data_IF_361480479870
#
_entry.id   IF_361480479870
#
_cell.length_a   1.000
_cell.length_b   1.000
_cell.length_c   1.000
_cell.angle_alpha   90.00
_cell.angle_beta   90.00
_cell.angle_gamma   90.00
#
_symmetry.space_group_name_H-M   'P 1'
#
loop_
_entity.id
_entity.type
_entity.pdbx_description
1 polymer ?
#
# COMPACT_ATOMS: atom_id res chain seq x y z
N UNK A 1 14.39 42.39 -75.66
CA UNK A 1 14.50 40.97 -76.43
C UNK A 1 14.87 40.10 -74.87
N UNK A 2 13.48 39.61 -74.66
CA UNK A 2 13.40 38.46 -73.35
C UNK A 2 13.45 37.13 -73.93
N UNK A 3 14.73 36.76 -73.10
CA UNK A 3 14.45 35.39 -73.12
C UNK A 3 13.48 34.47 -72.64
N UNK A 4 12.60 33.58 -72.96
CA UNK A 4 11.92 32.64 -72.63
C UNK A 4 12.22 31.37 -72.29
N UNK A 5 12.34 30.97 -71.05
CA UNK A 5 13.17 29.70 -70.65
C UNK A 5 12.37 28.40 -70.34
N UNK A 6 12.46 27.55 -70.82
CA UNK A 6 11.92 26.62 -70.71
C UNK A 6 11.33 25.48 -69.83
N UNK A 7 10.59 24.56 -69.09
CA UNK A 7 10.03 24.31 -68.04
C UNK A 7 10.60 22.78 -67.39
N UNK A 8 11.88 22.60 -66.73
CA UNK A 8 12.08 21.39 -66.81
C UNK A 8 11.34 20.31 -65.25
N UNK A 9 10.67 19.60 -65.61
CA UNK A 9 9.74 18.77 -65.24
C UNK A 9 10.64 18.01 -64.06
N UNK A 10 10.18 18.11 -62.42
CA UNK A 10 10.97 17.45 -61.54
C UNK A 10 10.12 16.60 -61.12
N UNK A 11 10.71 15.98 -61.07
CA UNK A 11 10.17 13.88 -60.40
C UNK A 11 10.11 13.80 -59.27
N UNK A 12 9.00 14.07 -58.55
CA UNK A 12 8.67 13.55 -56.81
C UNK A 12 8.89 12.29 -57.00
N UNK A 13 9.53 11.79 -56.34
CA UNK A 13 9.37 9.97 -56.14
C UNK A 13 8.69 10.43 -54.66
N UNK A 14 7.05 9.36 -55.17
CA UNK A 14 6.29 8.86 -53.83
C UNK A 14 7.12 7.95 -52.78
N UNK A 15 7.09 8.73 -51.87
CA UNK A 15 7.38 8.11 -50.59
C UNK A 15 6.24 6.66 -49.97
N UNK A 16 6.21 5.72 -50.33
CA UNK A 16 4.83 5.42 -49.66
C UNK A 16 5.25 4.74 -48.27
N UNK A 17 4.54 4.92 -47.39
CA UNK A 17 3.97 4.98 -46.28
C UNK A 17 4.30 3.21 -45.74
N UNK A 18 5.60 3.35 -45.18
CA UNK A 18 5.59 1.95 -44.92
C UNK A 18 4.50 1.60 -43.40
N UNK A 19 3.46 0.78 -43.47
CA UNK A 19 2.78 0.74 -42.12
C UNK A 19 3.83 0.13 -41.14
N UNK A 20 4.31 0.46 -40.44
CA UNK A 20 4.91 -0.23 -39.08
C UNK A 20 3.95 -1.24 -38.41
N UNK A 21 4.31 -2.42 -38.90
CA UNK A 21 3.75 -3.79 -38.19
C UNK A 21 3.82 -3.62 -36.43
N UNK A 22 2.90 -3.82 -35.61
CA UNK A 22 3.39 -3.85 -34.42
C UNK A 22 4.39 -4.91 -34.36
N UNK A 23 5.41 -4.88 -33.16
CA UNK A 23 6.93 -5.56 -33.08
C UNK A 23 6.15 -6.41 -32.43
N UNK A 24 6.49 -8.03 -32.92
CA UNK A 24 6.26 -9.42 -32.11
C UNK A 24 7.49 -9.37 -31.02
N UNK A 25 7.04 -9.23 -29.68
CA UNK A 25 8.25 -9.50 -28.68
C UNK A 25 9.08 -9.95 -28.35
N UNK A 26 10.14 -9.97 -28.74
CA UNK A 26 11.33 -10.74 -29.39
C UNK A 26 11.59 -11.74 -27.52
N UNK A 27 11.75 -13.03 -28.27
CA UNK A 27 12.14 -14.13 -27.45
C UNK A 27 13.11 -13.64 -26.06
N UNK A 28 14.06 -12.84 -26.26
CA UNK A 28 14.89 -12.07 -25.28
C UNK A 28 14.47 -11.00 -24.73
N UNK A 29 13.80 -10.60 -24.85
CA UNK A 29 12.55 -8.75 -24.33
C UNK A 29 12.18 -10.02 -23.10
N UNK A 30 11.36 -11.18 -23.33
CA UNK A 30 10.46 -12.46 -22.41
C UNK A 30 11.93 -12.57 -21.42
N UNK A 31 13.07 -13.33 -21.85
CA UNK A 31 14.42 -14.11 -20.96
C UNK A 31 14.59 -12.70 -20.05
N UNK A 32 15.23 -11.26 -20.63
CA UNK A 32 15.27 -10.26 -19.60
C UNK A 32 14.44 -10.04 -18.66
N UNK A 33 12.97 -9.79 -19.02
CA UNK A 33 12.32 -9.63 -17.73
C UNK A 33 11.99 -11.17 -16.45
N UNK A 34 12.13 -12.22 -17.37
CA UNK A 34 11.77 -13.53 -16.46
C UNK A 34 13.05 -13.59 -15.34
N UNK A 35 14.25 -13.11 -16.21
CA UNK A 35 15.71 -13.33 -15.37
C UNK A 35 15.89 -12.24 -13.65
N UNK A 36 15.07 -10.90 -14.46
CA UNK A 36 15.12 -10.22 -12.62
C UNK A 36 14.12 -10.10 -12.10
N UNK A 37 12.73 -10.97 -12.24
CA UNK A 37 11.73 -11.34 -11.10
C UNK A 37 12.10 -12.04 -10.00
N UNK A 38 11.80 -11.06 -9.07
CA UNK A 38 11.15 -11.93 -7.72
C UNK A 38 9.89 -11.88 -7.69
N UNK A 39 9.45 -13.41 -7.86
CA UNK A 39 8.12 -13.23 -7.95
C UNK A 39 7.13 -12.85 -6.69
N UNK A 40 5.89 -12.61 -6.73
CA UNK A 40 5.42 -12.47 -5.81
C UNK A 40 5.15 -13.56 -4.86
N UNK A 41 4.72 -13.28 -3.62
CA UNK A 41 4.96 -14.14 -2.54
C UNK A 41 2.99 -14.33 -2.65
N UNK A 42 2.17 -15.02 -2.86
CA UNK A 42 0.75 -14.77 -2.61
C UNK A 42 0.32 -15.87 -2.95
N UNK A 43 -0.86 -16.47 -1.92
CA UNK A 43 -1.73 -17.39 -1.64
C UNK A 43 -3.42 -17.00 -1.13
N UNK A 44 -4.11 -17.92 -1.11
CA UNK A 44 -5.24 -17.54 -0.39
C UNK A 44 -5.56 -17.27 0.67
N UNK A 45 -6.30 -17.15 1.52
CA UNK A 45 -6.56 -17.25 2.92
C UNK A 45 -5.55 -16.31 3.73
N UNK A 46 -5.04 -15.59 2.92
CA UNK A 46 -3.51 -14.54 3.64
C UNK A 46 -4.49 -13.08 4.70
N UNK A 47 -3.93 -13.45 6.16
CA UNK A 47 -4.06 -12.47 7.23
C UNK A 47 -3.75 -11.36 6.56
N UNK A 48 -2.89 -10.71 5.45
CA UNK A 48 -1.86 -9.90 5.51
C UNK A 48 -1.31 -9.42 4.40
N UNK A 49 -1.36 -8.72 3.28
CA UNK A 49 -0.40 -8.53 2.10
C UNK A 49 0.36 -7.62 1.90
N UNK A 50 1.38 -7.01 1.86
CA UNK A 50 2.55 -6.69 2.27
C UNK A 50 2.63 -5.54 1.15
N UNK A 51 2.71 -4.09 0.78
CA UNK A 51 3.06 -3.71 -0.69
C UNK A 51 5.16 -3.91 -0.41
N UNK A 52 5.49 -4.44 -1.29
CA UNK A 52 6.83 -4.57 -1.71
C UNK A 52 7.90 -3.94 -2.09
N UNK A 53 9.11 -3.78 -1.34
CA UNK A 53 9.76 -2.71 -2.99
C UNK A 53 10.99 -4.11 -3.20
N UNK A 54 11.14 -4.43 -4.45
CA UNK A 54 11.94 -5.72 -5.09
C UNK A 54 13.23 -5.35 -4.98
N UNK A 55 14.18 -6.63 -4.07
CA UNK A 55 15.85 -6.40 -4.30
C UNK A 55 16.05 -7.27 -5.15
N UNK A 56 16.54 -7.00 -6.20
CA UNK A 56 16.51 -7.60 -7.37
C UNK A 56 17.91 -8.70 -7.57
N UNK A 57 18.79 -7.68 -6.65
CA UNK A 57 19.94 -8.67 -6.50
C UNK A 57 19.89 -10.10 -5.92
N UNK A 58 19.20 -10.07 -4.84
CA UNK A 58 19.58 -11.31 -3.81
C UNK A 58 17.77 -12.64 -4.23
N UNK A 59 17.31 -11.62 -5.18
CA UNK A 59 15.90 -12.43 -5.79
C UNK A 59 14.91 -12.87 -4.84
N UNK A 60 14.62 -11.84 -3.49
CA UNK A 60 14.17 -11.72 -2.80
C UNK A 60 13.46 -10.78 -2.03
N UNK A 61 12.59 -10.59 -1.54
CA UNK A 61 11.88 -9.51 -0.92
C UNK A 61 12.77 -9.46 0.45
N UNK A 62 12.65 -7.65 0.33
CA UNK A 62 12.76 -7.08 1.40
C UNK A 62 14.63 -7.54 2.10
N UNK A 63 15.10 -7.94 1.20
CA UNK A 63 16.79 -8.56 1.50
C UNK A 63 17.85 -7.12 1.62
N UNK A 64 17.66 -6.17 1.74
CA UNK A 64 18.92 -5.17 2.17
C UNK A 64 19.10 -5.52 3.46
N UNK A 65 20.52 -5.54 3.49
CA UNK A 65 20.87 -6.06 4.98
C UNK A 65 20.34 -4.69 6.18
N UNK A 66 20.17 -3.56 5.46
CA UNK A 66 19.05 -2.39 6.39
C UNK A 66 17.83 -2.35 6.18
N UNK A 67 16.85 -3.63 6.19
CA UNK A 67 15.63 -3.71 6.14
C UNK A 67 15.30 -3.85 7.13
N UNK A 68 14.23 -3.57 8.02
CA UNK A 68 13.51 -4.06 9.33
C UNK A 68 12.68 -4.93 9.07
N UNK A 69 12.26 -5.71 7.61
CA UNK A 69 10.75 -5.66 7.78
C UNK A 69 10.98 -7.49 8.61
N UNK A 70 11.54 -8.19 8.29
CA UNK A 70 11.95 -9.49 8.90
C UNK A 70 11.87 -9.39 10.88
N UNK A 71 12.72 -7.94 10.78
CA UNK A 71 12.96 -8.36 12.20
C UNK A 71 11.61 -7.44 13.14
N UNK A 72 11.01 -6.78 12.61
CA UNK A 72 9.68 -5.63 12.62
C UNK A 72 8.35 -7.32 13.03
N UNK A 73 8.34 -8.22 11.59
CA UNK A 73 7.60 -9.32 11.87
C UNK A 73 7.93 -10.22 12.46
N UNK A 74 9.68 -10.86 13.33
CA UNK A 74 9.91 -11.72 14.98
C UNK A 74 9.53 -10.61 15.83
N UNK A 75 10.09 -9.42 16.38
CA UNK A 75 9.42 -8.56 17.18
C UNK A 75 8.04 -8.46 17.57
N UNK A 76 7.28 -8.05 16.47
CA UNK A 76 5.53 -8.12 16.31
C UNK A 76 4.83 -9.17 16.99
N UNK A 77 5.34 -10.67 16.79
CA UNK A 77 5.11 -11.64 16.49
C UNK A 77 4.31 -12.00 15.93
N UNK A 78 3.81 -11.58 14.61
CA UNK A 78 3.83 -12.40 13.61
C UNK A 78 4.26 -13.58 13.22
N UNK A 79 5.58 -14.03 13.37
CA UNK A 79 5.66 -15.10 13.17
C UNK A 79 5.92 -16.07 13.94
N UNK A 80 4.97 -16.26 15.14
CA UNK A 80 5.27 -16.86 16.14
C UNK A 80 6.80 -17.08 17.14
N UNK A 81 7.14 -16.33 16.90
CA UNK A 81 8.63 -16.30 17.47
C UNK A 81 9.92 -16.91 16.82
N UNK A 82 9.29 -17.38 15.32
CA UNK A 82 10.48 -17.79 13.98
C UNK A 82 11.20 -16.63 13.84
N UNK A 83 12.28 -16.67 13.58
CA UNK A 83 13.20 -15.73 13.35
C UNK A 83 13.72 -15.94 11.85
N UNK A 84 12.90 -15.24 11.13
CA UNK A 84 12.62 -15.37 9.66
C UNK A 84 14.33 -14.63 8.92
N UNK A 85 14.62 -15.04 7.86
CA UNK A 85 15.39 -13.64 7.23
C UNK A 85 14.77 -14.00 5.65
N UNK A 86 15.44 -12.87 4.54
CA UNK A 86 14.74 -13.12 3.21
C UNK A 86 15.00 -14.44 2.45
N UNK A 87 15.86 -15.04 2.89
CA UNK A 87 15.76 -16.47 2.38
C UNK A 87 14.70 -17.45 2.59
N UNK A 88 13.86 -17.16 3.56
CA UNK A 88 12.69 -17.77 4.09
C UNK A 88 11.57 -16.74 3.46
N UNK A 89 11.71 -15.71 2.41
CA UNK A 89 10.46 -15.43 1.97
C UNK A 89 8.88 -15.74 1.48
N UNK A 90 9.45 -17.05 0.77
CA UNK A 90 8.52 -18.31 0.57
C UNK A 90 7.68 -19.18 1.54
N UNK A 91 8.17 -19.19 2.84
CA UNK A 91 7.72 -19.78 3.56
C UNK A 91 6.01 -18.92 4.95
N UNK A 92 6.49 -17.70 4.52
CA UNK A 92 5.58 -16.44 4.42
C UNK A 92 3.81 -16.71 4.11
N UNK A 93 3.75 -17.15 2.87
CA UNK A 93 2.34 -17.00 2.67
C UNK A 93 1.89 -18.29 3.46
N UNK A 94 2.90 -19.59 3.27
CA UNK A 94 2.30 -21.07 3.32
C UNK A 94 2.21 -20.85 4.79
N UNK A 95 2.89 -20.82 5.77
CA UNK A 95 3.66 -20.97 7.34
C UNK A 95 2.65 -19.94 8.08
N UNK A 96 2.59 -18.49 7.50
CA UNK A 96 2.54 -17.48 8.46
C UNK A 96 0.89 -16.60 7.90
N UNK A 97 0.64 -17.37 6.59
CA UNK A 97 -0.60 -16.54 5.97
C UNK A 97 -0.17 -15.20 5.78
N UNK A 98 0.71 -14.87 5.55
CA UNK A 98 1.70 -13.22 5.22
C UNK A 98 1.95 -13.15 3.84
N UNK A 99 1.33 -12.68 2.89
CA UNK A 99 1.71 -12.34 1.16
C UNK A 99 2.98 -11.18 1.08
N UNK A 100 3.44 -11.44 0.14
CA UNK A 100 3.91 -9.86 -0.40
C UNK A 100 4.31 -10.12 -2.02
N UNK A 101 3.92 -8.67 -2.40
CA UNK A 101 3.69 -8.41 -4.00
C UNK A 101 4.51 -6.95 -4.44
N UNK A 102 4.91 -6.82 -5.55
CA UNK A 102 5.82 -6.15 -5.84
C UNK A 102 4.46 -4.86 -6.94
N UNK A 103 4.56 -3.93 -5.98
CA UNK A 103 3.52 -2.70 -7.10
C UNK A 103 4.46 -2.45 -8.37
N UNK A 104 6.37 -2.22 -8.57
CA UNK A 104 6.45 -1.57 -9.72
C UNK A 104 7.78 -2.35 -9.69
N UNK A 105 7.73 -3.37 -11.06
CA UNK A 105 8.67 -3.65 -11.56
C UNK A 105 9.68 -2.98 -12.17
N UNK A 106 11.15 -2.60 -11.76
CA UNK A 106 12.40 -2.10 -12.64
C UNK A 106 13.12 -2.96 -12.60
N UNK A 107 14.00 -2.81 -13.44
CA UNK A 107 15.42 -3.44 -13.59
C UNK A 107 16.27 -2.87 -12.27
N UNK A 108 17.28 -3.67 -12.00
CA UNK A 108 18.42 -3.57 -11.09
C UNK A 108 18.77 -1.60 -10.81
N UNK A 109 19.52 -1.39 -12.44
CA UNK A 109 20.36 -0.22 -12.49
C UNK A 109 19.57 1.58 -12.47
N UNK A 110 17.40 0.90 -12.09
CA UNK A 110 16.35 1.79 -11.74
C UNK A 110 16.47 1.95 -10.58
N UNK A 111 16.36 0.41 -9.51
CA UNK A 111 15.76 0.07 -8.41
C UNK A 111 16.24 1.33 -7.66
N UNK A 112 17.15 1.44 -8.06
CA UNK A 112 18.12 2.65 -6.36
C UNK A 112 17.58 3.88 -6.40
N UNK A 113 16.37 4.61 -7.44
CA UNK A 113 15.99 5.92 -7.44
C UNK A 113 14.36 5.44 -7.08
N UNK A 114 14.36 6.69 -6.39
CA UNK A 114 12.93 6.92 -5.49
C UNK A 114 11.76 6.80 -6.77
N UNK A 115 11.03 6.23 -6.71
CA UNK A 115 9.49 5.51 -7.49
C UNK A 115 9.00 7.06 -7.38
N UNK A 116 8.44 7.60 -8.68
CA UNK A 116 7.81 8.90 -9.27
C UNK A 116 6.09 8.39 -8.23
N UNK A 117 4.92 9.15 -8.32
CA UNK A 117 3.57 9.24 -7.96
C UNK A 117 3.04 8.35 -8.70
N UNK A 118 3.18 8.81 -10.17
CA UNK A 118 2.78 8.18 -11.43
C UNK A 118 2.79 6.79 -11.31
N UNK A 119 4.36 6.36 -11.66
CA UNK A 119 4.66 4.92 -11.89
C UNK A 119 4.26 4.13 -10.48
N UNK A 120 3.93 4.59 -9.39
CA UNK A 120 3.40 3.71 -7.87
C UNK A 120 1.98 3.55 -8.49
N UNK A 121 1.12 4.64 -9.12
CA UNK A 121 -0.18 4.97 -9.44
C UNK A 121 -0.57 3.68 -10.35
N UNK A 122 0.18 3.55 -11.29
CA UNK A 122 0.34 2.62 -12.98
C UNK A 122 0.67 0.95 -12.12
N UNK A 123 1.00 0.98 -11.12
CA UNK A 123 1.10 -0.74 -10.05
C UNK A 123 -0.08 -1.24 -9.79
N UNK A 124 -1.39 -0.30 -9.46
CA UNK A 124 -2.56 -0.08 -8.89
C UNK A 124 -3.30 -1.46 -9.21
N UNK A 125 -3.73 -1.21 -10.59
CA UNK A 125 -4.79 -1.99 -11.16
C UNK A 125 -4.08 -3.19 -11.02
N UNK A 126 -3.02 -3.87 -11.39
CA UNK A 126 -2.61 -4.94 -11.31
C UNK A 126 -2.80 -5.44 -9.89
N UNK A 127 -2.07 -4.76 -8.77
CA UNK A 127 -2.23 -4.96 -7.22
C UNK A 127 -3.54 -5.14 -6.99
N UNK A 128 -4.91 -4.70 -7.60
CA UNK A 128 -6.19 -4.76 -7.06
C UNK A 128 -7.12 -5.72 -7.88
N UNK A 129 -6.23 -6.07 -8.51
CA UNK A 129 -6.62 -7.68 -9.17
C UNK A 129 -6.20 -8.96 -8.70
N UNK A 130 -5.10 -8.81 -7.92
CA UNK A 130 -4.58 -9.79 -7.39
C UNK A 130 -5.11 -9.52 -5.66
N UNK A 131 -5.66 -8.64 -5.00
CA UNK A 131 -6.55 -8.55 -3.86
C UNK A 131 -7.83 -9.13 -4.17
N UNK A 132 -8.49 -8.52 -5.37
CA UNK A 132 -9.88 -9.46 -6.01
C UNK A 132 -9.77 -10.48 -5.97
N UNK A 133 -8.38 -11.39 -6.48
CA UNK A 133 -8.18 -13.24 -6.58
C UNK A 133 -7.95 -13.83 -5.36
N UNK A 134 -7.27 -12.70 -4.61
CA UNK A 134 -6.35 -13.99 -3.01
C UNK A 134 -7.41 -13.49 -1.70
N UNK A 135 -8.12 -12.10 -2.21
CA UNK A 135 -8.96 -11.74 -1.22
C UNK A 135 -8.14 -11.63 0.53
N UNK A 136 -7.13 -11.22 0.86
CA UNK A 136 -6.20 -10.86 1.64
C UNK A 136 -7.40 -10.14 2.71
N UNK A 137 -7.38 -10.52 4.12
CA UNK A 137 -7.85 -9.85 5.05
C UNK A 137 -7.51 -8.60 5.09
N UNK A 138 -6.36 -8.25 5.22
CA UNK A 138 -5.41 -6.94 5.07
C UNK A 138 -4.67 -6.67 4.30
N UNK A 139 -4.52 -5.58 3.26
CA UNK A 139 -3.48 -4.76 2.25
C UNK A 139 -2.65 -3.93 3.11
N UNK A 140 -1.53 -4.47 3.63
CA UNK A 140 -0.76 -3.44 4.08
C UNK A 140 0.45 -2.63 3.50
N UNK A 141 0.76 -1.15 3.25
CA UNK A 141 1.42 -0.45 2.44
C UNK A 141 2.71 -0.09 3.35
N UNK A 142 3.58 -0.56 2.75
CA UNK A 142 4.73 -0.38 3.57
C UNK A 142 5.82 0.92 3.20
N UNK A 143 4.90 1.89 3.93
CA UNK A 143 5.29 3.10 3.75
C UNK A 143 4.75 4.55 3.18
N UNK A 144 4.73 5.43 3.64
CA UNK A 144 3.65 6.56 3.11
C UNK A 144 3.33 7.11 2.01
N UNK A 145 4.47 7.07 1.07
CA UNK A 145 3.85 7.77 -0.15
C UNK A 145 3.50 6.55 -1.27
N UNK A 146 3.72 5.32 -0.84
CA UNK A 146 2.77 4.11 -1.33
C UNK A 146 1.22 4.71 -0.91
N UNK A 147 1.12 4.53 0.65
CA UNK A 147 -0.49 4.73 0.70
C UNK A 147 -1.11 5.98 0.12
N UNK A 148 -0.33 7.13 0.10
CA UNK A 148 -0.72 8.41 -0.31
C UNK A 148 -1.38 8.05 -1.99
N UNK A 149 -0.86 7.68 -2.62
CA UNK A 149 -0.59 7.46 -4.15
C UNK A 149 -1.83 6.58 -3.95
N UNK A 150 -1.83 5.83 -3.38
CA UNK A 150 -3.54 5.01 -3.15
C UNK A 150 -4.32 5.24 -2.96
N UNK A 151 -4.59 6.26 -1.86
CA UNK A 151 -5.27 7.23 -1.41
C UNK A 151 -5.97 8.07 -3.02
N UNK A 152 -5.13 8.81 -3.25
CA UNK A 152 -5.05 10.16 -4.43
C UNK A 152 -5.70 9.01 -5.81
N UNK A 153 -5.36 7.43 -6.01
CA UNK A 153 -5.97 6.65 -6.77
C UNK A 153 -7.22 6.33 -6.65
N UNK A 154 -7.71 5.84 -5.67
CA UNK A 154 -9.23 5.69 -5.36
C UNK A 154 -10.11 6.86 -5.10
N UNK A 155 -9.58 7.94 -4.86
CA UNK A 155 -10.17 9.14 -4.87
C UNK A 155 -10.57 9.59 -6.06
N UNK A 156 -10.06 9.40 -7.46
CA UNK A 156 -9.62 9.44 -8.90
C UNK A 156 -10.60 8.46 -9.05
N UNK A 157 -11.12 7.30 -9.02
CA UNK A 157 -11.91 6.50 -9.49
C UNK A 157 -13.42 6.55 -8.78
N UNK A 158 -13.61 7.05 -7.75
CA UNK A 158 -14.52 7.52 -7.11
C UNK A 158 -14.83 8.75 -7.68
N UNK A 159 -14.83 9.81 -7.56
CA UNK A 159 -15.07 11.22 -7.73
C UNK A 159 -14.53 11.24 -9.18
N UNK A 160 -14.95 11.27 -10.23
CA UNK A 160 -15.17 12.06 -11.07
C UNK A 160 -14.89 13.51 -11.23
N UNK A 161 -14.18 14.29 -10.69
CA UNK A 161 -13.49 15.41 -9.97
C UNK A 161 -12.30 15.46 -9.45
N UNK A 162 -11.04 16.02 -9.66
CA UNK A 162 -9.81 16.18 -8.17
C UNK A 162 -10.62 16.98 -7.08
N UNK A 163 -10.34 15.82 -6.18
CA UNK A 163 -10.38 16.74 -4.79
C UNK A 163 -9.39 17.59 -4.60
N UNK A 164 -9.46 18.82 -4.22
CA UNK A 164 -8.50 20.10 -4.18
C UNK A 164 -8.02 19.50 -2.64
N UNK A 165 -8.66 18.64 -1.98
CA UNK A 165 -8.19 19.29 -0.18
C UNK A 165 -6.93 18.09 -0.05
N UNK A 166 -6.38 18.07 0.79
CA UNK A 166 -4.79 17.70 1.43
C UNK A 166 -5.69 16.77 2.13
N UNK A 167 -6.05 15.44 1.22
CA UNK A 167 -6.32 14.35 2.30
C UNK A 167 -5.73 13.76 3.64
N UNK A 168 -6.23 14.53 4.90
CA UNK A 168 -5.90 14.28 5.91
C UNK A 168 -5.47 12.53 5.88
N UNK A 169 -4.04 12.77 6.37
CA UNK A 169 -3.31 11.31 6.06
C UNK A 169 -3.99 10.98 7.92
N UNK A 170 -4.53 10.26 7.97
CA UNK A 170 -5.19 9.27 9.28
C UNK A 170 -3.90 8.88 9.80
N UNK A 171 -3.63 8.61 11.21
CA UNK A 171 -2.90 8.32 11.73
C UNK A 171 -2.02 7.07 11.01
N UNK A 172 -1.26 6.26 11.50
CA UNK A 172 -0.49 5.30 10.90
C UNK A 172 -1.41 3.92 11.59
N UNK A 173 -1.36 3.28 10.81
CA UNK A 173 -2.25 1.83 11.28
C UNK A 173 -3.47 1.38 10.21
N UNK A 174 -4.28 1.29 11.12
CA UNK A 174 -6.00 0.90 10.06
C UNK A 174 -6.29 1.95 9.78
N UNK A 175 -7.29 1.93 8.22
CA UNK A 175 -7.31 3.22 7.97
C UNK A 175 -9.16 2.78 7.21
N UNK A 176 -9.53 3.20 8.24
CA UNK A 176 -11.10 2.42 8.51
C UNK A 176 -11.80 3.20 7.43
N UNK A 177 -11.53 4.50 6.80
CA UNK A 177 -12.40 5.20 5.77
C UNK A 177 -11.68 4.54 4.05
N UNK A 178 -10.50 3.79 4.17
CA UNK A 178 -10.00 2.97 3.14
C UNK A 178 -10.60 1.67 3.24
N UNK A 179 -10.93 0.50 2.50
CA UNK A 179 -11.13 -0.63 2.36
C UNK A 179 -11.60 -1.05 0.44
N UNK A 180 -11.28 -1.96 0.26
CA UNK A 180 -11.35 -2.80 -0.66
C UNK A 180 -12.77 -3.77 -1.12
N UNK A 181 -13.96 -3.32 -1.78
CA UNK A 181 -14.47 -4.30 -1.74
C UNK A 181 -14.71 -5.36 -2.63
N UNK A 182 -14.83 -6.00 -2.17
CA UNK A 182 -15.02 -7.64 -3.54
C UNK A 182 -16.06 -7.33 -4.62
N UNK A 183 -15.85 -8.09 -5.66
CA UNK A 183 -17.19 -7.54 -6.79
C UNK A 183 -18.16 -8.36 -5.96
N UNK A 184 -18.13 -9.54 -5.43
CA UNK A 184 -19.10 -10.21 -5.40
C UNK A 184 -19.84 -9.99 -4.26
N UNK A 185 -19.38 -8.85 -3.10
CA UNK A 185 -19.63 -7.84 -2.07
C UNK A 185 -20.57 -8.93 -1.03
N UNK A 186 -19.10 -10.21 -1.29
CA UNK A 186 -19.17 -11.30 0.17
C UNK A 186 -18.77 -10.74 1.07
N UNK A 187 -17.38 -9.61 1.23
CA UNK A 187 -16.16 -9.31 1.78
C UNK A 187 -15.71 -7.84 1.22
N UNK A 188 -14.64 -7.50 1.93
CA UNK A 188 -14.09 -6.80 1.40
C UNK A 188 -12.35 -6.79 2.21
N UNK A 189 -10.84 -6.21 2.15
CA UNK A 189 -10.20 -6.21 2.45
C UNK A 189 -9.80 -5.28 2.85
N UNK A 190 -9.40 -4.78 4.25
CA UNK A 190 -9.09 -3.79 5.13
C UNK A 190 -7.66 -3.11 4.16
N UNK A 191 -8.05 -2.04 4.78
CA UNK A 191 -6.51 -1.19 4.52
C UNK A 191 -5.36 -0.32 5.78
N UNK A 192 -4.64 -1.13 5.64
CA UNK A 192 -3.59 -0.77 6.99
C UNK A 192 -2.00 0.04 6.16
N UNK A 193 -0.90 0.75 6.84
CA UNK A 193 -0.13 1.14 6.26
C UNK A 193 0.87 1.64 7.78
N UNK A 194 1.75 1.30 7.40
CA UNK A 194 2.88 1.05 8.29
C UNK A 194 4.28 2.17 7.72
N UNK A 195 5.08 2.32 8.68
CA UNK A 195 6.44 3.36 8.14
C UNK A 195 6.97 2.37 7.05
N UNK A 196 7.76 3.47 6.50
CA UNK A 196 8.86 2.18 5.83
C UNK A 196 9.80 1.56 6.76
N UNK A 197 9.79 -0.09 6.23
CA UNK A 197 11.27 -0.83 6.81
C UNK A 197 12.41 -0.59 6.21
N UNK A 198 12.34 0.35 5.35
CA UNK A 198 13.94 0.55 4.95
C UNK A 198 14.50 1.29 5.38
N UNK A 199 15.90 1.10 5.89
CA UNK A 199 17.00 1.95 6.41
C UNK A 199 17.39 3.07 5.98
N UNK A 200 16.95 3.57 5.16
CA UNK A 200 17.36 3.75 4.20
C UNK A 200 16.43 5.85 5.09
N UNK A 201 15.37 5.29 5.46
CA UNK A 201 14.16 6.23 5.92
C UNK A 201 14.65 6.21 7.48
N UNK A 202 15.72 7.45 7.83
CA UNK A 202 16.71 7.06 9.28
C UNK A 202 15.25 8.09 10.64
N UNK A 203 14.78 8.71 9.86
CA UNK A 203 13.29 9.49 10.18
C UNK A 203 12.35 8.24 11.76
N UNK A 204 12.61 6.92 11.46
CA UNK A 204 11.28 6.66 12.10
C UNK A 204 12.85 6.12 13.35
N UNK A 205 11.98 5.57 14.62
CA UNK A 205 12.46 4.86 15.36
C UNK A 205 12.55 3.22 14.64
N UNK A 206 13.09 2.29 15.47
CA UNK A 206 13.17 0.63 15.58
C UNK A 206 11.65 0.46 16.24
N UNK A 207 11.31 0.71 17.33
CA UNK A 207 10.20 0.97 18.19
C UNK A 207 8.93 0.95 17.29
N UNK A 208 9.35 2.15 16.70
CA UNK A 208 7.91 2.86 16.22
C UNK A 208 7.63 1.97 15.01
N UNK A 209 8.73 1.43 14.12
CA UNK A 209 8.10 0.32 12.88
C UNK A 209 7.21 -0.86 13.74
N UNK A 210 8.33 -1.26 15.01
CA UNK A 210 7.59 -2.92 15.21
C UNK A 210 6.25 -2.32 15.56
N UNK A 211 6.12 -1.14 16.84
CA UNK A 211 4.94 -0.84 17.17
C UNK A 211 3.55 -1.05 16.41
N UNK A 212 3.61 -0.56 15.08
CA UNK A 212 2.27 -0.93 14.04
C UNK A 212 2.32 -2.16 13.17
N UNK A 213 3.60 -2.64 13.26
CA UNK A 213 3.23 -4.50 13.11
C UNK A 213 2.68 -5.03 14.33
N UNK A 214 2.53 -4.96 15.69
CA UNK A 214 2.27 -5.15 16.58
C UNK A 214 0.63 -4.92 16.62
N UNK A 215 0.07 -3.80 16.17
CA UNK A 215 -1.05 -3.50 16.12
C UNK A 215 -1.84 -3.97 14.49
N UNK A 216 -0.90 -4.23 13.64
CA UNK A 216 -1.26 -5.34 12.46
C UNK A 216 -1.60 -6.63 12.89
N UNK A 217 -0.85 -7.13 13.86
CA UNK A 217 -1.34 -8.36 14.95
C UNK A 217 -2.63 -8.29 15.43
N UNK A 218 -2.36 -7.34 15.96
CA UNK A 218 -3.61 -7.15 17.28
C UNK A 218 -5.09 -7.08 15.52
N UNK A 219 -5.24 -6.69 14.99
CA UNK A 219 -6.07 -6.34 13.97
C UNK A 219 -6.24 -7.97 13.07
N UNK A 220 -5.56 -8.62 12.73
CA UNK A 220 -5.40 -10.00 12.28
C UNK A 220 -6.24 -11.15 13.42
N UNK A 221 -5.31 -10.99 14.50
CA UNK A 221 -6.02 -11.67 15.88
C UNK A 221 -7.25 -11.71 16.20
N UNK A 222 -7.76 -10.35 16.45
CA UNK A 222 -9.62 -10.05 16.12
C UNK A 222 -10.04 -10.23 15.32
N UNK A 223 -9.65 -10.18 14.18
CA UNK A 223 -10.56 -10.86 12.77
C UNK A 223 -10.86 -12.14 13.17
N UNK A 224 -9.44 -12.82 13.45
CA UNK A 224 -9.90 -14.61 13.33
C UNK A 224 -10.65 -14.73 14.73
N UNK A 225 -10.46 -14.05 16.06
CA UNK A 225 -11.33 -14.44 17.06
C UNK A 225 -12.60 -14.19 16.80
N UNK A 226 -13.13 -13.22 16.03
CA UNK A 226 -14.80 -12.96 15.69
C UNK A 226 -15.53 -13.87 14.61
N UNK A 227 -14.52 -14.35 14.08
CA UNK A 227 -15.14 -15.44 12.74
C UNK A 227 -14.97 -16.47 13.75
N UNK A 228 -14.23 -17.46 14.59
CA UNK A 228 -14.31 -18.44 15.46
C UNK A 228 -15.60 -18.15 16.23
N UNK A 229 -15.49 -17.28 16.54
CA UNK A 229 -16.68 -17.27 18.21
C UNK A 229 -18.29 -17.42 16.91
N UNK A 230 -18.54 -16.68 15.47
CA UNK A 230 -19.49 -17.04 14.71
C UNK A 230 -19.71 -18.41 14.50
N UNK A 231 -18.27 -19.07 14.03
CA UNK A 231 -18.53 -20.78 13.90
C UNK A 231 -18.45 -21.33 15.26
N UNK A 232 -18.25 -21.34 15.97
CA UNK A 232 -18.76 -21.71 17.30
C UNK A 232 -20.09 -21.87 17.98
N UNK A 233 -20.48 -20.59 17.34
CA UNK A 233 -22.45 -20.50 17.86
C UNK A 233 -23.18 -20.77 17.27
N UNK A 234 -22.90 -21.97 16.18
CA UNK A 234 -23.82 -22.40 15.25
C UNK A 234 -25.12 -21.51 14.67
N UNK A 235 -24.38 -19.95 14.04
CA UNK A 235 -25.61 -19.31 13.87
C UNK A 235 -26.01 -19.57 12.33
N UNK A 236 -26.91 -19.72 12.16
CA UNK A 236 -27.81 -20.24 10.48
C UNK A 236 -27.76 -18.88 9.93
N UNK A 237 -27.04 -19.04 8.75
CA UNK A 237 -26.49 -17.64 7.47
C UNK A 237 -28.25 -17.14 7.13
N UNK A 238 -28.07 -15.90 8.17
CA UNK A 238 -29.09 -15.05 7.54
C UNK A 238 -28.62 -14.06 6.33
N UNK A 239 -29.59 -14.63 5.20
CA UNK A 239 -28.76 -14.16 3.60
C UNK A 239 -29.00 -12.58 3.34
N UNK A 240 -27.88 -12.19 2.94
CA UNK A 240 -26.75 -11.22 2.99
C UNK A 240 -27.87 -9.86 2.49
N UNK A 241 -29.35 -10.17 2.09
CA UNK A 241 -30.35 -8.94 2.17
C UNK A 241 -30.85 -8.12 3.32
N UNK A 242 -30.68 -9.30 4.32
CA UNK A 242 -31.53 -8.89 5.61
C UNK A 242 -30.31 -8.61 6.23
N UNK A 243 -29.26 -8.92 6.37
CA UNK A 243 -28.00 -8.27 6.80
C UNK A 243 -28.03 -6.80 6.76
N UNK A 244 -27.69 -6.57 5.01
CA UNK A 244 -27.65 -5.39 5.05
C UNK A 244 -29.35 -4.10 5.49
N UNK A 245 -30.28 -4.65 5.13
CA UNK A 245 -31.01 -4.28 5.68
C UNK A 245 -31.49 -3.81 7.28
N UNK A 246 -30.79 -5.09 8.45
CA UNK A 246 -30.45 -4.20 9.33
C UNK A 246 -29.60 -4.03 9.95
N UNK A 247 -28.20 -3.77 8.90
CA UNK A 247 -27.15 -2.48 9.03
C UNK A 247 -27.70 -1.14 9.22
N UNK A 248 -28.35 -1.08 8.00
CA UNK A 248 -28.85 0.20 7.67
C UNK A 248 -29.99 0.48 8.79
N UNK A 249 -30.84 -0.27 9.17
CA UNK A 249 -31.41 0.26 10.20
C UNK A 249 -30.95 0.53 11.76
N UNK A 250 -29.74 -0.27 11.91
CA UNK A 250 -29.09 0.18 12.78
C UNK A 250 -28.20 1.36 13.02
N UNK A 251 -27.76 1.67 11.69
CA UNK A 251 -26.96 2.79 11.39
C UNK A 251 -27.78 4.23 11.12
N UNK A 252 -29.17 3.93 10.95
CA UNK A 252 -30.12 5.10 10.88
C UNK A 252 -30.38 5.59 12.30
N UNK A 253 -30.79 4.10 13.26
CA UNK A 253 -30.84 4.61 14.30
C UNK A 253 -30.00 5.53 14.99
N UNK A 254 -28.97 4.86 15.01
CA UNK A 254 -27.63 5.25 15.81
C UNK A 254 -27.04 6.85 15.02
N UNK A 255 -27.58 6.93 13.81
CA UNK A 255 -27.30 8.37 13.14
C UNK A 255 -28.31 9.55 13.77
N UNK A 256 -29.96 9.24 13.80
CA UNK A 256 -30.81 9.43 14.33
C UNK A 256 -30.99 9.87 16.00
N UNK A 257 -30.22 8.82 16.86
CA UNK A 257 -30.07 9.28 17.91
C UNK A 257 -28.72 10.45 18.55
N UNK A 258 -27.80 10.74 17.19
CA UNK A 258 -26.71 11.52 17.58
C UNK A 258 -27.08 12.87 17.11
N UNK A 259 -27.95 13.07 16.21
CA UNK A 259 -28.46 14.29 15.34
C UNK A 259 -29.60 14.64 16.87
N UNK A 260 -30.45 13.70 17.51
CA UNK A 260 -31.70 14.21 18.92
C UNK A 260 -30.16 14.85 19.79
N UNK A 261 -29.39 14.20 19.95
CA UNK A 261 -28.26 14.52 20.91
C UNK A 261 -27.65 15.88 20.76
N UNK A 262 -27.35 16.02 19.56
CA UNK A 262 -26.59 17.47 18.84
C UNK A 262 -27.69 18.91 19.24
N UNK A 263 -28.84 18.60 18.66
CA UNK A 263 -30.40 19.33 18.78
C UNK A 263 -30.09 19.53 20.00
N UNK A 264 -30.47 18.82 21.21
CA UNK A 264 -30.46 19.33 22.53
C UNK A 264 -29.40 20.33 23.32
N UNK A 265 -28.05 19.91 23.07
CA UNK A 265 -26.83 20.33 23.24
C UNK A 265 -27.05 22.17 22.47
N UNK A 266 -27.15 22.40 21.78
CA UNK A 266 -27.45 23.69 20.36
C UNK A 266 -28.21 24.69 21.07
N UNK A 267 -28.68 24.18 22.20
CA UNK A 267 -29.51 25.11 23.60
C UNK A 267 -28.28 26.13 24.69
N UNK A 268 -27.46 26.86 24.28
CA UNK A 268 -26.42 27.87 24.80
C UNK A 268 -25.01 27.42 24.56
N UNK A 269 -24.27 28.38 23.68
CA UNK A 269 -23.62 28.91 24.51
C UNK A 269 -23.32 30.28 23.09
N UNK A 270 -23.02 31.49 24.26
CA UNK A 270 -22.60 32.63 22.94
C UNK A 270 -21.31 32.68 22.78
N UNK A 271 -21.01 33.52 22.01
CA UNK A 271 -19.66 34.01 21.49
C UNK A 271 -18.80 34.73 22.60
N UNK A 272 -17.58 34.61 22.79
CA UNK A 272 -16.21 35.59 23.58
C UNK A 272 -14.84 35.06 22.74
N UNK A 273 -14.61 36.36 22.33
CA UNK A 273 -13.42 36.71 21.45
C UNK A 273 -12.36 36.35 22.74
N UNK A 274 -11.03 35.79 22.79
CA UNK A 274 -10.06 36.05 23.39
C UNK A 274 -9.19 35.76 22.52
N UNK A 275 -8.06 36.83 21.64
CA UNK A 275 -6.58 36.64 21.83
C UNK A 275 -5.73 36.38 22.61
N UNK A 276 -4.50 35.47 22.37
CA UNK A 276 -3.88 35.98 22.77
C UNK A 276 -2.27 34.77 21.94
N UNK A 277 -1.73 35.77 21.72
CA UNK A 277 0.45 35.53 20.92
C UNK A 277 0.71 35.17 21.91
N UNK A 278 1.70 33.81 21.89
CA UNK A 278 2.84 33.46 22.20
C UNK A 278 3.87 32.76 21.56
N UNK A 279 4.97 33.19 21.03
CA UNK A 279 6.19 32.44 20.92
C UNK A 279 6.37 31.25 20.60
N UNK A 280 7.24 30.83 19.35
CA UNK A 280 8.52 30.09 18.49
C UNK A 280 9.38 30.20 19.97
N UNK A 281 9.61 29.35 20.50
CA UNK A 281 10.81 29.02 21.29
C UNK A 281 11.57 27.75 21.74
N UNK A 282 10.27 26.23 21.90
CA UNK A 282 10.42 25.16 22.36
C UNK A 282 11.14 24.35 20.89
N UNK A 283 11.15 24.44 19.98
CA UNK A 283 11.50 23.51 18.77
C UNK A 283 13.41 23.30 19.17
N UNK A 284 13.80 23.84 19.80
CA UNK A 284 15.44 23.33 19.72
C UNK A 284 16.39 22.60 20.88
N UNK A 285 15.25 22.47 21.74
CA UNK A 285 16.20 21.24 23.19
C UNK A 285 15.88 19.97 23.04
N UNK A 286 14.88 19.29 21.71
CA UNK A 286 15.02 17.63 21.96
C UNK A 286 16.23 17.20 20.41
N UNK A 287 16.93 18.20 20.03
CA UNK A 287 17.20 17.73 18.72
C UNK A 287 18.83 16.68 18.85
N UNK A 288 19.38 16.58 20.41
CA UNK A 288 21.02 15.78 20.13
C UNK A 288 20.82 14.48 20.65
N UNK A 289 19.60 13.29 21.20
CA UNK A 289 20.08 12.50 21.29
C UNK A 289 19.27 11.33 20.99
N UNK A 290 19.16 11.02 19.45
CA UNK A 290 17.95 10.18 19.03
C UNK A 290 19.34 10.37 17.72
N UNK A 291 20.07 9.31 17.49
CA UNK A 291 20.92 9.32 15.97
C UNK A 291 21.71 8.15 16.68
N UNK A 292 21.27 6.97 17.15
CA UNK A 292 22.18 5.68 16.81
C UNK A 292 21.98 5.03 15.89
N UNK A 293 22.68 4.95 14.75
CA UNK A 293 22.80 4.39 13.39
C UNK A 293 22.45 3.06 13.92
N UNK A 294 21.61 2.43 14.11
CA UNK A 294 20.92 1.23 14.62
C UNK A 294 21.18 0.59 13.15
N UNK A 295 21.45 -0.84 13.04
CA UNK A 295 21.22 -1.62 11.54
C UNK A 295 19.99 -2.66 12.45
N UNK A 296 19.18 -3.33 11.98
CA UNK A 296 18.90 -5.03 12.43
C UNK A 296 20.02 -5.82 13.10
N UNK A 297 19.51 -6.59 14.11
CA UNK A 297 20.53 -7.64 14.26
C UNK A 297 20.82 -8.45 13.72
N UNK A 298 22.28 -8.83 13.90
CA UNK A 298 23.06 -9.55 12.31
C UNK A 298 22.32 -10.56 11.93
N UNK A 299 21.79 -11.59 12.34
CA UNK A 299 20.81 -12.37 12.10
C UNK A 299 19.87 -12.26 11.02
N UNK A 300 19.25 -10.69 11.20
CA UNK A 300 18.37 -10.56 9.92
C UNK A 300 18.84 -10.00 8.70
N UNK A 301 20.45 -9.47 8.60
CA UNK A 301 20.80 -9.16 7.18
C UNK A 301 21.49 -9.71 6.18
N UNK A 302 20.76 -9.17 5.39
CA UNK A 302 22.18 -9.74 4.19
C UNK A 302 23.30 -10.07 4.19
N UNK A 303 24.10 -10.67 4.17
CA UNK A 303 25.66 -11.47 4.31
C UNK A 303 26.00 -9.94 3.60
N UNK A 304 26.83 -8.55 4.04
CA UNK A 304 27.58 -7.68 2.73
C UNK A 304 28.41 -8.53 2.59
N UNK A 305 29.13 -9.11 0.95
CA UNK A 305 30.20 -9.35 0.21
C UNK A 305 31.05 -8.10 0.24
#
# INVERSE_FOLDING_TARGET
MTLVKFPTKTYKRNRTFLQSHPKTKSSHDQEIKDNFNVPDIIDYNLNGLFSGKKSIKEKHHYSSSNNYFYYALYESGITNGDKLTYQDDRRLARDYKIGIVTLVSRPENRSKTKLSVEEIKQGFPSLLEKVEKYRPKVLCFNGKAIFQAFTTFQTARIHSFPLKKKLITEGWGEQPNHFIRWEDHTGHTKVFYVMSTSGRVAQYSVQDRVKYFEKLKELIDNDSSVIKAIEDSNVTYIGSEELDFRIKEKSISLANAHVKKALNEHKCYEFNDMDNTSTSDNKRKNKQEKNQDYSPPKFFMAKRW
#
